data_IF_355451869341
#
_entry.id   IF_355451869341
#
_cell.length_a   1.000
_cell.length_b   1.000
_cell.length_c   1.000
_cell.angle_alpha   90.00
_cell.angle_beta   90.00
_cell.angle_gamma   90.00
#
_symmetry.space_group_name_H-M   'P 1'
#
loop_
_entity.id
_entity.type
_entity.pdbx_description
1 polymer ?
#
# COMPACT_ATOMS: atom_id res chain seq x y z
N UNK A 1 24.38 5.41 -19.74
CA UNK A 1 24.29 5.18 -21.21
C UNK A 1 24.67 3.89 -22.04
N UNK A 2 23.45 3.31 -22.05
CA UNK A 2 24.00 2.15 -22.99
C UNK A 2 24.81 2.23 -24.20
N UNK A 3 25.78 1.22 -24.33
CA UNK A 3 26.61 1.47 -25.33
C UNK A 3 26.03 1.17 -26.22
N UNK A 4 26.67 2.13 -27.55
CA UNK A 4 26.43 2.52 -28.67
C UNK A 4 26.01 1.26 -29.55
N UNK A 5 26.95 0.19 -29.45
CA UNK A 5 26.85 -1.19 -29.92
C UNK A 5 25.89 -2.22 -29.76
N UNK A 6 25.42 -2.20 -28.50
CA UNK A 6 24.05 -2.66 -27.48
C UNK A 6 22.63 -2.31 -27.96
N UNK A 7 22.32 -1.54 -29.33
CA UNK A 7 21.21 -1.20 -29.85
C UNK A 7 20.94 -1.82 -31.15
N UNK A 8 19.36 -2.28 -31.22
CA UNK A 8 18.98 -2.58 -32.56
C UNK A 8 19.51 -1.61 -33.59
N UNK A 9 18.86 -0.14 -33.45
CA UNK A 9 19.08 0.83 -34.27
C UNK A 9 20.86 1.36 -34.68
N UNK A 10 21.63 1.16 -34.64
CA UNK A 10 23.03 1.09 -34.62
C UNK A 10 23.84 -0.05 -35.26
N UNK A 11 22.80 -1.55 -34.86
CA UNK A 11 23.14 -2.82 -35.62
C UNK A 11 22.47 -2.61 -37.01
N UNK A 12 21.38 -1.99 -37.15
CA UNK A 12 20.20 -1.99 -38.80
C UNK A 12 21.24 -0.34 -39.51
N UNK A 13 21.61 0.24 -39.10
CA UNK A 13 22.30 1.34 -39.41
C UNK A 13 23.94 0.97 -40.13
N UNK A 14 24.45 0.01 -39.19
CA UNK A 14 25.90 -0.86 -39.38
C UNK A 14 25.69 -1.94 -40.95
N UNK A 15 24.38 -2.85 -40.74
CA UNK A 15 24.06 -3.68 -41.95
C UNK A 15 23.53 -3.18 -42.70
N UNK A 16 22.85 -2.16 -43.01
CA UNK A 16 22.49 -1.20 -43.75
C UNK A 16 23.29 -1.57 -45.79
N UNK A 17 22.79 -2.35 -46.63
CA UNK A 17 23.70 -2.76 -47.66
C UNK A 17 24.80 -3.81 -47.79
N UNK A 18 24.54 -4.38 -46.56
CA UNK A 18 25.63 -5.20 -46.53
C UNK A 18 24.59 -6.77 -47.54
N UNK A 19 25.61 -7.59 -46.82
CA UNK A 19 25.25 -9.01 -47.01
C UNK A 19 24.94 -9.27 -46.16
N UNK A 20 25.18 -8.97 -44.63
CA UNK A 20 24.97 -9.21 -43.29
C UNK A 20 23.66 -10.13 -42.90
N UNK A 21 23.34 -11.04 -42.50
CA UNK A 21 21.83 -11.45 -42.13
C UNK A 21 21.40 -10.74 -40.59
N UNK A 22 20.78 -9.84 -40.94
CA UNK A 22 20.34 -8.67 -40.17
C UNK A 22 19.42 -8.99 -39.15
N UNK A 23 18.56 -10.04 -39.54
CA UNK A 23 17.37 -10.70 -38.54
C UNK A 23 17.10 -11.04 -37.53
N UNK A 24 18.36 -12.23 -37.16
CA UNK A 24 18.70 -12.39 -35.78
C UNK A 24 19.61 -11.91 -35.01
N UNK A 25 20.11 -10.93 -35.43
CA UNK A 25 21.09 -10.22 -34.80
C UNK A 25 20.10 -9.15 -33.93
N UNK A 26 19.21 -8.49 -34.90
CA UNK A 26 18.47 -7.73 -34.51
C UNK A 26 17.54 -7.71 -33.37
N UNK A 27 16.77 -9.18 -33.68
CA UNK A 27 15.87 -9.46 -32.88
C UNK A 27 16.45 -9.95 -31.45
N UNK A 28 18.30 -10.36 -31.51
CA UNK A 28 18.41 -10.28 -30.09
C UNK A 28 18.75 -8.90 -29.71
N UNK A 29 19.03 -7.97 -30.16
CA UNK A 29 19.60 -6.90 -29.51
C UNK A 29 18.57 -6.18 -29.48
N UNK A 30 17.00 -5.83 -29.86
CA UNK A 30 15.35 -5.78 -29.36
C UNK A 30 15.15 -6.20 -28.13
N UNK A 31 15.37 -7.79 -28.12
CA UNK A 31 15.29 -8.31 -26.90
C UNK A 31 15.92 -7.95 -25.17
N UNK A 32 17.36 -7.73 -25.75
CA UNK A 32 18.47 -7.04 -25.29
C UNK A 32 18.12 -6.15 -24.62
N UNK A 33 17.34 -4.81 -25.37
CA UNK A 33 16.72 -3.67 -25.03
C UNK A 33 15.67 -3.63 -24.00
N UNK A 34 14.56 -4.61 -24.07
CA UNK A 34 13.61 -4.79 -23.47
C UNK A 34 14.00 -5.45 -21.66
N UNK A 35 14.75 -6.18 -21.58
CA UNK A 35 15.35 -7.21 -21.02
C UNK A 35 16.45 -6.47 -20.11
N UNK A 36 17.06 -5.14 -20.64
CA UNK A 36 17.74 -4.19 -20.02
C UNK A 36 16.48 -3.17 -18.55
N UNK A 37 15.79 -2.96 -19.30
CA UNK A 37 14.32 -2.57 -18.60
C UNK A 37 14.03 -3.35 -17.43
N UNK A 38 13.76 -5.08 -17.53
CA UNK A 38 13.35 -5.55 -16.53
C UNK A 38 14.76 -5.76 -15.52
N UNK A 39 15.40 -5.49 -15.78
CA UNK A 39 16.69 -5.88 -14.59
C UNK A 39 17.90 -6.69 -15.08
N UNK A 40 18.71 -6.59 -14.22
CA UNK A 40 19.64 -7.22 -14.12
C UNK A 40 20.42 -8.72 -14.45
N UNK A 41 19.52 -9.35 -14.27
CA UNK A 41 19.59 -10.88 -14.03
C UNK A 41 18.79 -11.07 -15.88
N UNK A 42 17.40 -10.80 -15.88
CA UNK A 42 17.04 -10.98 -17.65
C UNK A 42 18.02 -10.20 -18.21
N UNK A 43 18.58 -9.00 -18.36
CA UNK A 43 19.68 -8.31 -18.68
C UNK A 43 20.86 -9.20 -19.22
N UNK A 44 21.56 -10.02 -18.56
CA UNK A 44 22.30 -10.92 -18.22
C UNK A 44 22.26 -12.33 -19.30
N UNK A 45 21.23 -12.80 -19.23
CA UNK A 45 20.50 -13.64 -20.38
C UNK A 45 19.99 -13.28 -21.60
N UNK A 46 19.89 -12.04 -21.98
CA UNK A 46 19.59 -11.68 -23.44
C UNK A 46 21.18 -11.11 -23.72
N UNK A 47 22.36 -10.80 -23.04
CA UNK A 47 23.26 -10.92 -23.68
C UNK A 47 24.25 -12.20 -23.89
N UNK A 48 23.60 -13.57 -23.13
CA UNK A 48 24.46 -14.51 -24.09
C UNK A 48 23.68 -14.92 -25.56
N UNK A 49 22.40 -14.24 -25.62
CA UNK A 49 21.96 -14.74 -26.87
C UNK A 49 22.20 -13.55 -27.98
N UNK A 50 22.61 -12.44 -27.46
CA UNK A 50 23.36 -11.39 -28.44
C UNK A 50 25.06 -12.10 -28.72
N UNK A 51 26.04 -12.24 -27.88
CA UNK A 51 26.92 -13.24 -27.69
C UNK A 51 26.62 -14.14 -28.92
N UNK A 52 25.80 -15.46 -28.83
CA UNK A 52 25.41 -16.44 -29.52
C UNK A 52 25.11 -15.78 -30.89
N UNK A 53 24.46 -14.86 -31.27
CA UNK A 53 24.25 -14.46 -32.73
C UNK A 53 25.35 -14.05 -33.31
N UNK A 54 25.81 -13.05 -32.17
CA UNK A 54 27.48 -12.22 -33.06
C UNK A 54 28.58 -13.18 -33.16
N UNK A 55 28.66 -14.49 -32.56
CA UNK A 55 29.41 -15.71 -32.61
C UNK A 55 28.90 -16.43 -33.91
N UNK A 56 27.60 -16.94 -34.67
CA UNK A 56 27.28 -17.53 -35.73
C UNK A 56 27.65 -16.79 -37.01
N UNK A 57 26.97 -14.60 -36.53
CA UNK A 57 27.63 -13.71 -37.63
C UNK A 57 29.19 -14.19 -38.08
N UNK A 58 29.98 -14.20 -37.27
CA UNK A 58 31.00 -13.90 -37.68
C UNK A 58 31.98 -15.72 -38.81
N UNK A 59 31.06 -16.56 -37.86
CA UNK A 59 31.39 -18.13 -38.45
C UNK A 59 31.10 -18.13 -40.37
N UNK A 60 29.81 -17.35 -40.29
CA UNK A 60 28.93 -17.18 -41.72
C UNK A 60 29.65 -16.39 -42.48
N UNK A 61 30.46 -15.06 -42.33
CA UNK A 61 31.07 -13.98 -42.83
C UNK A 61 32.28 -13.99 -42.93
N UNK A 62 33.35 -15.21 -43.26
CA UNK A 62 34.93 -15.30 -43.02
C UNK A 62 34.97 -14.76 -43.63
N UNK A 63 36.19 -13.34 -43.66
CA UNK A 63 36.73 -12.55 -44.93
C UNK A 63 36.40 -11.16 -44.13
N UNK A 64 34.97 -10.90 -44.09
CA UNK A 64 34.55 -9.61 -43.81
C UNK A 64 35.27 -8.94 -42.73
N UNK A 65 36.14 -7.98 -42.84
CA UNK A 65 36.80 -7.14 -41.90
C UNK A 65 36.23 -6.00 -41.30
N UNK A 66 35.12 -5.20 -42.14
CA UNK A 66 33.74 -4.72 -41.71
C UNK A 66 33.19 -4.71 -40.30
N UNK A 67 32.91 -6.32 -41.02
CA UNK A 67 32.03 -7.26 -39.81
C UNK A 67 32.93 -7.51 -38.42
N UNK A 68 33.64 -7.56 -38.65
CA UNK A 68 34.66 -8.40 -37.68
C UNK A 68 35.05 -7.51 -37.15
N UNK A 69 35.58 -5.77 -37.12
CA UNK A 69 35.83 -5.08 -36.61
C UNK A 69 34.21 -5.25 -35.79
N UNK A 70 33.09 -4.44 -36.54
CA UNK A 70 31.88 -4.60 -35.68
C UNK A 70 31.51 -4.90 -34.33
N UNK A 71 31.90 -6.59 -34.89
CA UNK A 71 31.69 -7.50 -33.89
C UNK A 71 32.72 -7.45 -32.98
N UNK A 72 33.82 -7.21 -33.04
CA UNK A 72 34.91 -6.83 -31.57
C UNK A 72 34.53 -5.64 -31.11
N UNK A 73 33.39 -4.95 -31.29
CA UNK A 73 33.09 -3.35 -30.33
C UNK A 73 32.24 -4.02 -30.22
N UNK A 74 31.42 -4.97 -30.36
CA UNK A 74 29.91 -5.68 -29.79
C UNK A 74 30.66 -6.41 -28.91
N UNK A 75 31.57 -7.23 -28.65
CA UNK A 75 32.29 -7.82 -27.91
C UNK A 75 32.50 -7.12 -26.96
N UNK A 76 33.23 -6.32 -27.22
CA UNK A 76 33.65 -5.22 -25.76
C UNK A 76 32.75 -4.81 -24.86
N UNK A 77 31.75 -3.96 -25.50
CA UNK A 77 30.58 -3.70 -25.48
C UNK A 77 29.87 -4.99 -24.31
N UNK A 78 29.48 -6.07 -24.66
CA UNK A 78 28.90 -7.21 -23.79
C UNK A 78 29.62 -7.31 -22.64
N UNK A 79 31.03 -7.33 -23.32
CA UNK A 79 31.91 -7.50 -21.82
C UNK A 79 31.83 -6.38 -20.75
N UNK A 80 31.41 -4.81 -21.10
CA UNK A 80 31.23 -3.90 -20.20
C UNK A 80 29.98 -4.37 -19.40
N UNK A 81 29.23 -4.19 -20.13
CA UNK A 81 27.81 -4.35 -19.49
C UNK A 81 27.68 -5.67 -18.59
N UNK A 82 27.94 -6.67 -19.20
CA UNK A 82 28.02 -7.81 -18.30
C UNK A 82 29.11 -7.44 -17.21
N UNK A 83 30.04 -7.06 -16.65
CA UNK A 83 30.43 -6.90 -15.73
C UNK A 83 29.79 -5.34 -14.73
N UNK A 84 28.80 -4.52 -15.16
CA UNK A 84 28.05 -3.70 -14.96
C UNK A 84 26.41 -4.50 -14.25
N UNK A 85 26.21 -5.49 -14.66
CA UNK A 85 25.37 -6.52 -14.26
C UNK A 85 25.70 -7.15 -12.84
N UNK A 86 26.67 -7.91 -12.95
CA UNK A 86 27.56 -8.63 -12.27
C UNK A 86 27.48 -8.24 -11.04
N UNK A 87 28.03 -7.17 -11.25
CA UNK A 87 27.85 -5.99 -9.89
C UNK A 87 26.52 -5.57 -9.48
N UNK A 88 25.54 -4.82 -10.14
CA UNK A 88 24.34 -4.35 -9.90
C UNK A 88 23.70 -6.13 -8.93
N UNK A 89 24.01 -7.41 -9.91
CA UNK A 89 23.02 -8.31 -8.74
C UNK A 89 24.15 -8.90 -7.66
N UNK A 90 25.50 -8.40 -7.52
CA UNK A 90 25.93 -8.96 -6.36
C UNK A 90 25.73 -8.05 -5.25
N UNK A 91 25.80 -6.08 -5.61
CA UNK A 91 25.47 -5.19 -4.48
C UNK A 91 23.92 -5.54 -4.31
N UNK A 92 23.28 -5.71 -4.94
CA UNK A 92 21.49 -6.34 -4.73
C UNK A 92 21.41 -7.78 -3.64
N UNK A 93 22.27 -8.07 -3.88
CA UNK A 93 22.87 -9.38 -2.90
C UNK A 93 23.08 -9.39 -1.48
N UNK A 94 24.28 -8.14 -1.79
CA UNK A 94 24.96 -7.20 -0.32
C UNK A 94 23.92 -6.88 0.32
N UNK A 95 22.71 -6.07 -0.58
CA UNK A 95 22.09 -4.95 0.47
C UNK A 95 21.03 -5.67 0.90
N UNK A 96 20.54 -7.09 0.77
CA UNK A 96 19.72 -8.12 0.75
C UNK A 96 19.96 -8.96 2.32
N UNK A 97 21.36 -9.60 2.10
CA UNK A 97 21.99 -9.70 3.00
C UNK A 97 22.88 -8.49 4.38
N UNK A 98 22.68 -7.49 4.16
CA UNK A 98 22.80 -5.98 5.08
C UNK A 98 21.50 -6.19 5.54
N UNK A 99 20.48 -5.97 4.92
CA UNK A 99 19.01 -5.97 5.56
C UNK A 99 18.98 -6.90 6.29
N UNK A 100 19.48 -8.08 6.37
CA UNK A 100 19.36 -9.15 6.95
C UNK A 100 20.02 -9.39 8.12
N UNK A 101 21.36 -8.73 8.54
CA UNK A 101 22.27 -8.80 9.11
C UNK A 101 22.19 -7.43 10.20
N UNK A 102 21.57 -6.40 9.34
CA UNK A 102 21.35 -5.16 10.75
C UNK A 102 19.78 -5.29 11.55
N UNK A 103 19.08 -6.55 10.75
CA UNK A 103 17.59 -6.82 11.38
C UNK A 103 18.15 -7.92 12.81
N UNK A 104 19.57 -8.05 12.89
CA UNK A 104 19.84 -9.13 13.63
C UNK A 104 20.76 -8.50 14.71
N UNK A 105 21.01 -7.01 14.74
CA UNK A 105 22.32 -6.50 15.08
C UNK A 105 21.56 -5.91 16.54
N UNK A 106 20.86 -6.19 17.51
CA UNK A 106 21.15 -6.42 18.93
C UNK A 106 20.03 -7.53 19.43
N UNK A 107 21.24 -8.36 20.09
CA UNK A 107 21.10 -9.80 21.08
C UNK A 107 19.70 -10.33 21.16
N UNK A 108 19.21 -11.26 19.82
CA UNK A 108 18.15 -12.39 19.60
C UNK A 108 18.69 -13.84 18.95
N UNK A 109 19.85 -14.44 19.25
CA UNK A 109 20.01 -15.99 18.66
C UNK A 109 19.85 -16.53 19.52
N UNK A 110 19.45 -16.06 20.87
CA UNK A 110 18.63 -17.27 22.01
C UNK A 110 17.04 -17.16 21.63
N UNK A 111 16.65 -16.83 20.76
CA UNK A 111 14.86 -16.68 20.49
C UNK A 111 14.17 -18.07 19.79
N UNK A 112 15.40 -18.69 19.13
CA UNK A 112 14.80 -19.62 18.50
C UNK A 112 14.30 -21.10 19.70
N UNK A 113 15.53 -20.74 20.22
CA UNK A 113 15.91 -21.64 21.02
C UNK A 113 15.28 -21.70 22.74
N UNK A 114 14.50 -20.10 22.99
CA UNK A 114 13.67 -19.84 24.08
C UNK A 114 13.12 -20.75 24.91
N UNK A 115 13.58 -21.53 25.97
CA UNK A 115 13.02 -22.23 27.21
C UNK A 115 11.73 -22.42 27.11
N UNK A 116 10.47 -23.08 27.18
CA UNK A 116 9.34 -23.13 27.20
C UNK A 116 8.78 -22.12 28.71
N UNK A 117 9.85 -21.89 29.29
CA UNK A 117 9.57 -21.01 30.99
C UNK A 117 9.42 -19.32 30.25
N UNK A 118 10.30 -18.79 28.93
CA UNK A 118 10.70 -17.78 28.66
C UNK A 118 9.79 -16.98 27.85
N UNK A 119 8.68 -18.04 27.68
CA UNK A 119 7.52 -17.75 27.05
C UNK A 119 6.14 -17.28 27.68
N UNK A 120 6.69 -17.75 28.63
CA UNK A 120 5.23 -17.17 29.96
C UNK A 120 5.77 -16.12 30.50
N UNK A 121 7.15 -15.18 30.03
CA UNK A 121 7.29 -14.37 30.95
C UNK A 121 6.49 -13.17 30.68
N UNK A 122 5.73 -12.21 31.54
CA UNK A 122 4.91 -11.29 31.63
C UNK A 122 5.80 -9.76 31.24
N UNK A 123 6.79 -9.73 31.17
CA UNK A 123 7.67 -8.81 30.38
C UNK A 123 7.98 -8.90 29.19
N UNK A 124 8.17 -10.16 28.79
CA UNK A 124 8.29 -10.52 27.58
C UNK A 124 7.24 -9.99 26.75
N UNK A 125 6.02 -11.10 26.85
CA UNK A 125 4.58 -10.11 26.39
C UNK A 125 4.50 -8.97 26.53
N UNK A 126 4.72 -7.76 27.56
CA UNK A 126 4.64 -6.65 27.53
C UNK A 126 5.52 -6.01 26.43
N UNK A 127 6.75 -6.41 26.19
CA UNK A 127 7.68 -5.81 25.60
C UNK A 127 6.79 -5.95 24.06
N UNK A 128 6.20 -6.85 23.74
CA UNK A 128 6.07 -7.19 22.32
C UNK A 128 4.78 -6.42 22.03
N UNK A 129 3.66 -6.22 23.30
CA UNK A 129 3.03 -5.56 23.16
C UNK A 129 2.86 -4.01 22.68
N UNK A 130 4.01 -3.52 23.55
CA UNK A 130 4.54 -1.97 23.35
C UNK A 130 5.28 -2.02 22.08
N UNK A 131 6.08 -2.66 21.65
CA UNK A 131 5.82 -2.80 19.95
C UNK A 131 5.04 -2.75 19.21
N UNK A 132 4.22 -3.50 19.14
CA UNK A 132 2.72 -3.72 18.77
C UNK A 132 1.91 -1.94 18.73
N UNK A 133 2.21 -1.78 20.01
CA UNK A 133 1.31 -0.34 20.19
C UNK A 133 2.07 0.79 19.61
N UNK A 134 3.56 1.07 19.32
CA UNK A 134 4.47 2.07 18.80
C UNK A 134 4.11 1.19 17.27
N UNK A 135 4.17 0.62 16.88
CA UNK A 135 3.87 0.73 15.01
C UNK A 135 2.44 -0.29 15.04
N UNK A 136 1.58 0.26 14.56
CA UNK A 136 -0.39 -0.21 14.79
C UNK A 136 -0.10 -0.68 13.28
N UNK A 137 0.66 -0.71 12.11
CA UNK A 137 0.60 -1.88 10.86
C UNK A 137 1.36 -2.98 11.20
N UNK A 138 2.00 -3.38 12.27
CA UNK A 138 2.77 -4.09 12.88
C UNK A 138 1.87 -5.69 13.28
N UNK A 139 2.18 -6.62 12.43
CA UNK A 139 1.48 -7.83 12.86
C UNK A 139 2.40 -9.22 13.51
N UNK A 140 1.61 -9.77 14.80
CA UNK A 140 2.74 -10.31 15.37
C UNK A 140 2.19 -12.21 15.09
N UNK A 141 2.93 -13.21 14.91
CA UNK A 141 2.19 -14.44 15.88
C UNK A 141 2.00 -14.51 16.89
N UNK A 142 0.75 -14.97 17.20
CA UNK A 142 0.25 -15.23 18.53
C UNK A 142 0.06 -16.95 19.07
N UNK A 143 0.12 -17.11 20.39
CA UNK A 143 -0.12 -18.56 20.82
C UNK A 143 -1.01 -18.69 22.06
N UNK A 144 -2.28 -18.74 22.04
CA UNK A 144 -2.96 -19.03 23.15
C UNK A 144 -3.33 -20.57 23.84
N UNK A 145 -3.04 -21.08 24.91
CA UNK A 145 -2.98 -22.35 25.07
C UNK A 145 -4.28 -22.19 26.78
N UNK A 146 -5.39 -23.55 26.57
CA UNK A 146 -6.15 -23.11 27.97
C UNK A 146 -5.81 -24.26 28.98
N UNK A 147 -5.36 -24.11 30.32
CA UNK A 147 -5.07 -25.10 31.03
C UNK A 147 -6.57 -25.37 32.00
N UNK A 148 -6.60 -25.94 32.96
CA UNK A 148 -7.43 -26.24 34.24
C UNK A 148 -7.06 -24.82 34.81
N UNK A 149 -6.02 -25.21 35.52
CA UNK A 149 -5.66 -24.43 36.72
C UNK A 149 -4.54 -22.55 35.71
N UNK A 150 -4.28 -22.86 34.83
CA UNK A 150 -3.78 -21.37 34.38
C UNK A 150 -4.11 -21.01 32.85
N UNK A 151 -3.60 -20.43 32.27
CA UNK A 151 -3.74 -19.71 30.61
C UNK A 151 -2.42 -19.07 30.08
N UNK A 152 -1.58 -19.20 29.10
CA UNK A 152 -1.02 -18.96 28.95
C UNK A 152 -1.29 -18.47 27.22
N UNK A 153 -0.64 -16.96 27.04
CA UNK A 153 -0.31 -16.38 25.91
C UNK A 153 0.69 -15.61 25.51
N UNK A 154 1.22 -15.43 24.33
CA UNK A 154 2.29 -15.11 24.17
C UNK A 154 2.62 -14.56 22.43
N UNK A 155 3.05 -13.75 22.18
CA UNK A 155 3.31 -12.99 21.41
C UNK A 155 4.64 -13.16 20.51
N UNK A 156 5.13 -13.59 19.18
CA UNK A 156 6.23 -13.24 18.08
C UNK A 156 6.16 -12.82 17.56
N UNK A 157 6.52 -11.76 16.79
CA UNK A 157 7.03 -11.67 15.21
C UNK A 157 7.46 -12.39 14.68
N UNK A 158 8.56 -13.36 15.08
CA UNK A 158 9.82 -14.50 14.30
C UNK A 158 9.14 -16.01 13.99
N UNK A 159 8.56 -16.25 15.28
CA UNK A 159 8.08 -17.64 15.17
C UNK A 159 6.63 -17.79 15.04
N UNK A 160 6.56 -18.59 13.88
CA UNK A 160 5.64 -18.94 13.40
C UNK A 160 3.99 -19.44 14.70
N UNK A 161 3.03 -19.61 14.36
CA UNK A 161 1.96 -19.57 15.67
C UNK A 161 1.55 -20.59 16.38
N UNK A 162 2.07 -21.71 14.97
CA UNK A 162 2.31 -23.37 15.32
C UNK A 162 3.04 -23.83 16.27
N UNK A 163 4.40 -23.06 15.97
CA UNK A 163 5.71 -23.82 16.98
C UNK A 163 5.20 -23.15 18.41
N UNK A 164 4.97 -21.23 18.17
CA UNK A 164 4.33 -21.33 19.19
C UNK A 164 3.82 -21.81 20.18
N UNK A 165 2.57 -22.62 19.63
CA UNK A 165 1.40 -23.48 20.24
C UNK A 165 2.19 -24.28 20.60
N UNK A 166 3.09 -25.03 19.87
CA UNK A 166 3.62 -26.36 20.85
C UNK A 166 4.56 -26.13 21.78
N UNK A 167 4.96 -25.44 21.50
CA UNK A 167 6.39 -24.43 22.89
C UNK A 167 5.32 -24.42 24.12
N UNK A 168 4.43 -23.62 23.86
CA UNK A 168 3.20 -22.95 25.07
C UNK A 168 2.50 -24.38 25.12
N UNK A 169 2.11 -25.15 24.77
CA UNK A 169 1.08 -26.38 25.26
C UNK A 169 1.99 -27.27 26.32
N UNK A 170 3.44 -27.51 25.53
CA UNK A 170 4.76 -28.11 26.09
C UNK A 170 4.63 -27.53 27.60
N UNK A 171 5.04 -26.33 27.75
CA UNK A 171 4.87 -25.99 29.13
C UNK A 171 3.76 -25.87 30.29
N UNK A 172 2.44 -25.44 29.36
CA UNK A 172 1.31 -26.19 30.52
C UNK A 172 0.50 -27.27 30.44
N UNK A 173 0.98 -28.15 29.96
CA UNK A 173 0.82 -29.34 29.91
C UNK A 173 -0.60 -29.65 29.33
N UNK A 174 -0.92 -29.19 28.65
CA UNK A 174 -2.04 -28.70 27.72
C UNK A 174 -2.22 -28.44 26.00
N UNK A 175 -2.68 -29.28 25.79
CA UNK A 175 -3.31 -29.43 24.14
C UNK A 175 -4.43 -28.65 23.31
N UNK A 176 -5.36 -27.52 24.41
CA UNK A 176 -6.22 -27.27 24.25
C UNK A 176 -6.23 -25.71 23.89
N UNK A 177 -6.04 -24.95 22.98
CA UNK A 177 -6.18 -23.52 22.73
C UNK A 177 -5.93 -23.09 21.10
N UNK A 178 -5.19 -22.08 20.95
CA UNK A 178 -5.25 -21.45 19.21
C UNK A 178 -4.05 -20.79 18.90
N UNK A 179 -4.04 -20.64 17.62
CA UNK A 179 -2.89 -19.91 17.07
C UNK A 179 -3.01 -19.42 15.88
N UNK A 180 -2.74 -17.98 15.73
CA UNK A 180 -2.90 -17.13 14.65
C UNK A 180 -1.98 -15.73 14.24
N UNK A 181 -2.95 -15.10 14.10
CA UNK A 181 -1.64 -13.26 13.81
C UNK A 181 -2.91 -12.59 14.87
N UNK A 182 -2.15 -11.91 15.70
CA UNK A 182 -2.03 -10.66 16.36
C UNK A 182 -1.82 -9.69 16.06
N UNK A 183 -2.78 -8.29 15.84
CA UNK A 183 -2.64 -6.84 16.17
C UNK A 183 -3.14 -6.20 17.43
N UNK A 184 -2.82 -4.28 17.38
CA UNK A 184 -3.51 -3.82 17.93
C UNK A 184 -4.22 -2.90 16.63
N UNK A 185 -4.96 -2.17 16.92
CA UNK A 185 -5.87 -1.08 16.56
C UNK A 185 -6.72 -0.49 17.58
N UNK A 186 -5.63 0.76 17.60
CA UNK A 186 -5.72 1.68 18.95
C UNK A 186 -5.78 0.94 20.01
N UNK A 187 -6.63 0.55 20.68
CA UNK A 187 -6.93 -0.05 22.22
C UNK A 187 -7.44 -1.33 21.97
N UNK A 188 -7.56 -1.70 21.10
CA UNK A 188 -8.24 -3.25 20.90
C UNK A 188 -7.30 -4.13 20.06
N UNK A 189 -7.33 -4.80 20.94
CA UNK A 189 -6.68 -6.55 20.45
C UNK A 189 -7.02 -6.82 19.44
N UNK A 190 -6.97 -7.32 18.46
CA UNK A 190 -7.84 -8.08 17.51
C UNK A 190 -6.40 -9.52 17.32
N UNK A 191 -7.25 -10.10 17.25
CA UNK A 191 -6.72 -11.56 17.33
C UNK A 191 -7.55 -12.49 15.78
N UNK A 192 -6.66 -13.02 14.91
CA UNK A 192 -7.26 -13.61 13.99
C UNK A 192 -6.88 -15.00 13.74
N UNK A 193 -7.73 -15.98 13.88
CA UNK A 193 -7.43 -17.71 14.60
C UNK A 193 -7.54 -18.09 13.21
N UNK A 194 -6.39 -19.21 12.77
CA UNK A 194 -6.74 -20.02 11.62
C UNK A 194 -8.19 -21.20 11.92
N UNK A 195 -8.22 -21.95 13.14
CA UNK A 195 -9.25 -22.65 14.04
C UNK A 195 -10.24 -21.98 15.37
N UNK A 196 -11.54 -22.05 14.59
CA UNK A 196 -12.48 -21.55 15.51
C UNK A 196 -12.40 -22.06 16.96
N UNK A 197 -12.45 -21.29 18.09
CA UNK A 197 -12.23 -21.53 19.62
C UNK A 197 -13.22 -20.17 20.35
N UNK A 198 -14.10 -21.50 20.62
CA UNK A 198 -14.95 -20.20 21.82
C UNK A 198 -14.23 -19.96 23.17
N UNK A 199 -14.89 -19.26 23.92
CA UNK A 199 -14.40 -18.16 24.98
C UNK A 199 -12.52 -18.00 25.19
N UNK A 200 -12.26 -17.50 23.80
CA UNK A 200 -10.28 -17.46 23.83
C UNK A 200 -10.37 -15.73 24.65
N UNK A 201 -11.06 -15.01 23.72
CA UNK A 201 -11.31 -13.00 24.37
C UNK A 201 -11.72 -13.36 25.73
N UNK A 202 -12.14 -13.79 26.54
CA UNK A 202 -12.14 -13.89 27.96
C UNK A 202 -10.73 -14.07 28.73
N UNK A 203 -10.35 -15.69 28.01
CA UNK A 203 -9.04 -16.18 29.52
C UNK A 203 -7.88 -15.35 28.57
N UNK A 204 -8.07 -14.93 27.54
CA UNK A 204 -6.70 -13.91 27.17
C UNK A 204 -6.23 -12.36 27.87
N UNK A 205 -7.82 -12.12 28.53
CA UNK A 205 -7.51 -10.79 29.12
C UNK A 205 -7.04 -11.42 30.50
N UNK A 206 -6.89 -12.44 31.28
CA UNK A 206 -5.90 -12.45 32.45
C UNK A 206 -4.45 -12.31 31.90
N UNK A 207 -4.00 -12.82 31.38
CA UNK A 207 -1.90 -12.74 31.32
C UNK A 207 -1.76 -11.66 30.92
N UNK A 208 -2.67 -10.98 29.77
CA UNK A 208 -2.44 -9.26 29.37
C UNK A 208 -2.66 -8.38 31.10
N UNK A 209 -3.31 -8.49 31.43
CA UNK A 209 -3.65 -8.06 32.51
C UNK A 209 -2.43 -8.43 34.08
N UNK A 210 -2.05 -9.51 33.43
CA UNK A 210 -0.83 -10.38 34.60
C UNK A 210 0.54 -9.49 33.69
N UNK A 211 0.52 -9.02 32.56
CA UNK A 211 1.71 -8.82 32.26
C UNK A 211 1.65 -6.87 32.15
N UNK A 212 0.92 -6.44 33.23
CA UNK A 212 0.63 -5.05 33.32
C UNK A 212 0.26 -4.19 32.05
N UNK A 213 -0.02 -4.73 30.75
CA UNK A 213 -0.65 -4.29 29.90
C UNK A 213 -2.15 -3.77 29.82
N UNK A 214 -2.76 -2.79 29.29
CA UNK A 214 -4.39 -2.74 29.01
C UNK A 214 -4.82 -2.77 28.12
N UNK A 215 -5.82 -3.29 27.74
CA UNK A 215 -6.85 -3.32 26.00
C UNK A 215 -8.08 -3.11 26.71
N UNK A 216 -8.58 -1.95 25.89
CA UNK A 216 -9.98 -1.90 26.31
C UNK A 216 -10.88 -2.71 25.43
N UNK A 217 -10.98 -3.22 24.50
CA UNK A 217 -11.53 -4.82 23.94
C UNK A 217 -10.70 -5.84 23.32
N UNK A 218 -11.18 -6.80 23.47
CA UNK A 218 -10.41 -7.98 22.89
C UNK A 218 -11.47 -8.52 21.41
N UNK A 219 -11.13 -8.73 20.47
CA UNK A 219 -11.88 -9.10 19.03
C UNK A 219 -11.02 -10.22 18.60
N UNK A 220 -11.82 -11.43 18.47
CA UNK A 220 -11.53 -12.32 17.73
C UNK A 220 -12.14 -12.37 16.30
N UNK A 221 -11.05 -12.91 15.34
CA UNK A 221 -11.95 -13.21 13.53
C UNK A 221 -11.38 -14.32 13.30
N UNK A 222 -11.94 -14.78 12.49
CA UNK A 222 -11.66 -15.90 11.53
C UNK A 222 -10.72 -15.56 10.36
N UNK A 223 -10.18 -16.66 9.63
CA UNK A 223 -9.62 -16.76 8.44
C UNK A 223 -10.09 -15.87 7.33
N UNK A 224 -11.45 -15.83 7.58
CA UNK A 224 -11.84 -14.69 6.46
C UNK A 224 -12.04 -13.20 7.09
N UNK A 225 -11.75 -13.07 8.08
CA UNK A 225 -12.09 -11.81 9.21
C UNK A 225 -13.03 -11.33 9.46
N UNK A 226 -14.28 -12.07 9.55
CA UNK A 226 -15.28 -12.27 10.20
C UNK A 226 -15.28 -12.17 11.44
N UNK A 227 -15.79 -11.42 12.24
CA UNK A 227 -15.59 -11.09 14.12
C UNK A 227 -16.74 -12.51 14.68
N UNK A 228 -15.90 -13.32 15.08
CA UNK A 228 -16.75 -14.66 15.76
C UNK A 228 -17.26 -14.20 17.36
N UNK A 229 -16.32 -13.91 18.12
CA UNK A 229 -16.09 -12.73 19.58
C UNK A 229 -15.48 -11.88 20.06
N UNK A 230 -16.29 -10.97 21.09
CA UNK A 230 -15.85 -9.46 20.98
C UNK A 230 -16.16 -9.71 22.75
N UNK A 231 -15.13 -8.69 23.54
CA UNK A 231 -15.52 -8.89 25.25
C UNK A 231 -14.74 -7.57 24.99
N UNK A 232 -15.84 -6.44 25.83
CA UNK A 232 -16.00 -5.35 26.00
C UNK A 232 -15.26 -5.54 27.84
N UNK A 233 -13.78 -4.84 27.70
CA UNK A 233 -13.38 -4.80 29.39
C UNK A 233 -14.77 -3.82 30.09
N UNK A 234 -15.40 -4.74 31.18
CA UNK A 234 -15.83 -4.33 32.92
C UNK A 234 -15.20 -3.13 33.24
N UNK A 235 -16.34 -1.50 32.94
CA UNK A 235 -16.02 -0.54 33.03
C UNK A 235 -15.63 -0.54 34.49
N UNK A 236 -15.61 -1.15 35.59
CA UNK A 236 -15.43 -0.97 36.62
C UNK A 236 -13.77 -0.85 37.07
N UNK A 237 -12.87 -1.47 36.13
CA UNK A 237 -11.41 -1.44 36.46
C UNK A 237 -10.49 -0.45 35.44
N UNK A 238 -11.48 0.53 35.01
CA UNK A 238 -10.81 1.75 34.67
C UNK A 238 -10.19 2.88 35.30
N UNK A 239 -9.37 3.49 35.42
CA UNK A 239 -9.05 4.65 36.96
C UNK A 239 -9.78 5.48 36.66
N UNK A 240 -10.79 5.95 37.19
CA UNK A 240 -11.52 7.18 37.35
C UNK A 240 -10.52 8.38 37.31
N UNK A 241 -11.09 9.06 36.72
CA UNK A 241 -10.41 10.57 36.58
C UNK A 241 -10.49 11.48 38.27
N UNK A 242 -9.06 11.07 38.74
CA UNK A 242 -8.99 12.03 39.92
C UNK A 242 -9.36 13.83 40.01
N UNK A 243 -10.10 13.91 40.81
CA UNK A 243 -11.23 14.83 40.83
C UNK A 243 -10.59 16.31 41.24
N UNK A 244 -11.76 17.39 40.39
CA UNK A 244 -11.96 18.67 41.14
C UNK A 244 -13.64 18.63 40.97
N UNK A 245 -13.96 19.70 42.32
CA UNK A 245 -15.44 19.36 42.51
C UNK A 245 -16.39 19.72 41.76
N UNK A 246 -17.51 19.34 41.63
CA UNK A 246 -19.07 19.53 41.47
C UNK A 246 -19.43 21.17 41.45
N UNK A 247 -19.05 22.12 40.46
CA UNK A 247 -20.21 22.93 40.51
C UNK A 247 -21.25 23.12 39.43
N UNK A 248 -22.51 23.24 40.02
CA UNK A 248 -23.29 23.26 39.30
C UNK A 248 -23.68 24.62 37.56
N UNK A 249 -23.68 24.62 36.94
CA UNK A 249 -24.23 25.52 36.07
C UNK A 249 -22.96 25.59 35.05
N UNK A 250 -22.66 25.18 33.98
CA UNK A 250 -22.47 25.88 32.52
C UNK A 250 -23.02 24.77 31.10
N UNK A 251 -23.74 25.08 30.97
CA UNK A 251 -24.23 24.93 29.66
C UNK A 251 -23.41 25.93 28.23
N UNK A 252 -21.91 25.79 28.34
CA UNK A 252 -21.72 26.18 27.57
C UNK A 252 -19.85 25.45 27.63
N UNK A 253 -19.58 25.48 26.35
CA UNK A 253 -18.24 24.53 25.93
C UNK A 253 -18.21 23.68 26.62
N UNK A 254 -18.75 22.43 25.91
CA UNK A 254 -17.97 21.16 25.03
C UNK A 254 -17.18 21.68 24.06
N UNK A 255 -15.61 21.29 24.28
CA UNK A 255 -14.99 21.46 23.04
C UNK A 255 -15.57 20.50 22.16
N UNK A 256 -15.25 20.74 20.72
CA UNK A 256 -16.05 20.26 19.64
C UNK A 256 -15.09 19.17 19.64
N UNK A 257 -15.79 17.69 19.71
CA UNK A 257 -14.39 16.93 19.46
C UNK A 257 -14.82 16.80 18.03
N UNK A 258 -13.34 16.57 17.48
CA UNK A 258 -13.52 16.95 16.21
C UNK A 258 -14.00 15.56 15.05
N UNK A 259 -14.01 14.26 15.96
CA UNK A 259 -14.75 13.63 15.27
C UNK A 259 -16.33 12.78 15.37
N UNK A 260 -16.87 14.11 16.08
CA UNK A 260 -18.36 14.27 16.28
C UNK A 260 -18.74 15.52 15.10
N UNK A 261 -17.99 16.35 14.40
CA UNK A 261 -18.00 17.28 13.58
C UNK A 261 -17.84 16.43 12.07
N UNK A 262 -17.20 15.39 11.82
CA UNK A 262 -17.09 14.68 10.79
C UNK A 262 -18.03 13.47 10.69
N UNK A 263 -18.42 13.17 11.97
CA UNK A 263 -20.21 11.92 12.02
C UNK A 263 -20.81 13.04 11.68
N UNK A 264 -21.61 14.25 12.26
CA UNK A 264 -22.11 14.89 11.59
C UNK A 264 -22.49 15.53 9.89
N UNK A 265 -20.62 15.71 10.15
CA UNK A 265 -21.18 16.45 8.43
C UNK A 265 -20.96 15.01 7.47
N UNK A 266 -21.11 13.93 7.89
CA UNK A 266 -21.01 12.62 6.94
C UNK A 266 -22.36 12.32 7.12
N UNK A 267 -22.81 12.51 7.90
CA UNK A 267 -24.60 11.55 8.26
C UNK A 267 -25.53 12.93 7.41
N UNK A 268 -25.18 14.46 7.08
CA UNK A 268 -25.73 15.19 6.44
C UNK A 268 -25.84 15.00 4.86
N UNK A 269 -24.39 14.66 4.66
CA UNK A 269 -23.87 14.00 3.39
C UNK A 269 -24.41 13.28 2.79
N UNK A 270 -25.57 12.31 3.55
CA UNK A 270 -25.77 10.67 3.01
C UNK A 270 -27.30 10.84 3.81
N UNK A 271 -28.06 11.89 4.35
CA UNK A 271 -29.33 12.15 4.33
C UNK A 271 -30.16 12.15 3.03
N UNK A 272 -29.64 12.56 1.61
CA UNK A 272 -30.70 12.91 0.86
C UNK A 272 -30.54 11.24 -0.30
N UNK A 273 -29.41 10.72 -0.65
CA UNK A 273 -29.43 9.71 -1.06
C UNK A 273 -30.00 8.62 -0.44
N UNK A 274 -29.71 8.14 0.76
CA UNK A 274 -30.23 7.08 1.57
C UNK A 274 -32.21 7.49 1.86
N UNK A 275 -32.33 8.82 2.00
CA UNK A 275 -34.08 8.88 1.65
C UNK A 275 -34.54 8.63 0.14
N UNK A 276 -33.20 9.07 -0.63
CA UNK A 276 -34.12 8.42 -1.77
C UNK A 276 -33.79 6.99 -2.08
N UNK A 277 -32.98 5.90 -1.55
CA UNK A 277 -32.82 4.76 -1.32
C UNK A 277 -34.33 4.11 -0.73
N UNK A 278 -34.76 4.92 0.33
CA UNK A 278 -35.56 4.20 1.07
C UNK A 278 -37.02 4.31 0.54
N UNK A 279 -37.13 5.32 -0.25
CA UNK A 279 -38.54 5.79 -1.07
C UNK A 279 -38.75 5.16 -2.39
N UNK A 280 -37.37 5.16 -3.08
CA UNK A 280 -37.04 3.88 -4.51
C UNK A 280 -37.12 2.42 -4.35
N UNK A 281 -37.84 1.55 -2.91
CA UNK A 281 -37.71 0.28 -2.53
C UNK A 281 -35.84 -0.06 -3.14
N UNK A 282 -35.25 0.63 -2.74
CA UNK A 282 -33.88 -0.04 -2.85
C UNK A 282 -33.77 -2.08 -2.45
N UNK A 283 -33.09 -2.61 -2.84
CA UNK A 283 -33.00 -4.11 -2.76
C UNK A 283 -32.60 -4.14 -1.19
N UNK A 284 -31.65 -2.90 -0.91
CA UNK A 284 -30.77 -3.56 0.51
C UNK A 284 -31.93 -2.69 1.62
N UNK A 285 -32.87 -1.94 1.47
CA UNK A 285 -33.32 -0.78 2.19
C UNK A 285 -33.60 -1.28 3.61
N UNK A 286 -34.02 -2.34 4.28
CA UNK A 286 -33.70 -3.12 5.69
C UNK A 286 -32.54 -3.15 6.06
N UNK A 287 -31.61 -3.37 5.36
CA UNK A 287 -29.78 -2.99 5.90
C UNK A 287 -29.94 -1.84 5.91
N UNK A 288 -30.24 -1.17 5.15
CA UNK A 288 -30.03 0.23 4.89
C UNK A 288 -30.18 1.42 6.16
N UNK A 289 -31.31 0.81 6.90
CA UNK A 289 -32.10 1.40 8.17
C UNK A 289 -31.35 0.79 9.10
N UNK A 290 -30.98 -0.66 9.23
CA UNK A 290 -29.94 -1.48 10.52
C UNK A 290 -28.93 -0.76 10.52
N UNK A 291 -28.19 -0.32 9.52
CA UNK A 291 -26.85 0.71 9.96
C UNK A 291 -26.84 1.64 10.12
N UNK A 292 -28.61 2.66 9.15
CA UNK A 292 -28.55 3.92 9.93
C UNK A 292 -28.50 4.11 11.90
N UNK A 293 -29.30 3.04 12.18
CA UNK A 293 -29.40 3.09 13.40
C UNK A 293 -28.26 2.20 14.49
N UNK A 294 -27.83 1.55 14.09
CA UNK A 294 -26.62 1.33 14.53
C UNK A 294 -25.74 2.54 14.48
N UNK A 295 -25.34 3.02 13.55
CA UNK A 295 -24.32 4.55 13.52
C UNK A 295 -24.68 5.47 14.40
N UNK A 296 -26.25 5.71 14.55
CA UNK A 296 -26.81 6.62 15.46
C UNK A 296 -26.48 6.03 17.08
N UNK A 297 -27.17 4.56 17.16
CA UNK A 297 -26.99 4.35 18.71
C UNK A 297 -25.45 4.06 18.81
N UNK A 298 -24.41 4.52 17.98
CA UNK A 298 -22.99 3.83 18.21
C UNK A 298 -22.21 5.42 18.88
N UNK A 299 -23.16 7.21 17.77
CA UNK A 299 -22.90 8.41 17.88
C UNK A 299 -23.72 8.68 19.66
N UNK A 300 -24.54 8.02 20.03
CA UNK A 300 -25.41 8.03 21.42
C UNK A 300 -24.81 8.11 22.23
N UNK A 301 -23.90 6.54 22.09
CA UNK A 301 -22.93 6.42 23.01
C UNK A 301 -21.47 7.21 22.80
N UNK A 302 -21.82 8.00 22.05
CA UNK A 302 -20.23 8.65 22.04
C UNK A 302 -19.05 8.12 21.14
N UNK A 303 -19.45 6.92 20.54
CA UNK A 303 -18.34 6.15 19.58
C UNK A 303 -18.49 6.64 18.68
N UNK A 304 -18.26 7.95 17.86
CA UNK A 304 -18.16 8.49 16.98
C UNK A 304 -17.70 7.94 15.76
N UNK A 305 -16.05 7.34 16.24
CA UNK A 305 -15.51 6.48 15.31
C UNK A 305 -16.20 5.42 14.81
N UNK A 306 -16.76 4.40 15.49
CA UNK A 306 -17.62 3.71 14.98
C UNK A 306 -18.69 4.00 14.39
N UNK A 307 -19.41 4.89 14.20
CA UNK A 307 -20.56 5.61 13.70
C UNK A 307 -19.83 5.98 12.18
N UNK A 308 -18.79 6.23 12.19
CA UNK A 308 -18.19 6.43 11.00
C UNK A 308 -17.78 5.69 10.05
N UNK A 309 -17.87 4.71 10.87
CA UNK A 309 -17.13 3.50 9.79
C UNK A 309 -19.12 2.49 9.68
N UNK A 310 -19.25 2.40 10.18
CA UNK A 310 -21.06 2.44 10.02
C UNK A 310 -21.73 3.40 8.72
N UNK A 311 -21.46 4.79 8.38
CA UNK A 311 -21.58 5.66 7.55
C UNK A 311 -20.68 5.43 6.26
N UNK A 312 -19.43 4.65 6.20
CA UNK A 312 -18.66 4.31 5.33
C UNK A 312 -19.54 3.12 5.07
N UNK A 313 -19.85 2.03 5.34
CA UNK A 313 -20.05 1.19 4.82
C UNK A 313 -22.09 1.25 4.03
N UNK A 314 -22.83 2.29 4.89
CA UNK A 314 -23.99 2.38 4.04
C UNK A 314 -23.60 3.19 2.90
N UNK A 315 -22.95 4.36 2.71
CA UNK A 315 -22.24 5.09 1.77
C UNK A 315 -21.93 4.10 0.69
N UNK A 316 -21.53 2.66 1.04
CA UNK A 316 -20.95 1.94 -0.28
C UNK A 316 -22.20 0.97 -0.75
N UNK A 317 -22.99 0.81 0.93
CA UNK A 317 -24.31 0.01 -0.23
C UNK A 317 -25.26 0.85 -1.03
N UNK A 318 -25.25 2.20 -0.52
CA UNK A 318 -26.06 2.87 -1.19
C UNK A 318 -25.59 3.22 -2.56
N UNK A 319 -23.73 3.12 -2.85
CA UNK A 319 -23.04 3.26 -4.16
C UNK A 319 -23.55 1.70 -5.15
N UNK A 320 -23.65 0.58 -4.44
CA UNK A 320 -23.46 -0.69 -4.95
C UNK A 320 -25.20 -1.24 -5.36
N UNK A 321 -26.07 -0.37 -4.69
CA UNK A 321 -27.11 -0.67 -5.27
C UNK A 321 -28.38 0.52 -5.99
N UNK A 322 -27.44 1.71 -6.13
CA UNK A 322 -27.71 2.07 -7.06
C UNK A 322 -27.06 2.06 -8.61
N UNK A 323 -26.16 0.57 -9.04
CA UNK A 323 -25.81 0.50 -9.73
C UNK A 323 -26.85 -0.56 -10.46
N UNK A 324 -28.37 -0.69 -10.55
CA UNK A 324 -29.16 -1.69 -11.03
C UNK A 324 -30.33 -0.57 -11.53
N UNK A 325 -30.41 1.02 -11.05
CA UNK A 325 -31.52 1.93 -11.26
C UNK A 325 -30.18 3.75 -11.54
N UNK A 326 -28.96 3.57 -11.41
CA UNK A 326 -28.34 4.94 -12.27
C UNK A 326 -28.79 4.58 -13.86
N UNK A 327 -29.32 5.16 -14.25
CA UNK A 327 -29.85 5.49 -15.55
C UNK A 327 -28.27 4.40 -16.34
N UNK A 328 -28.49 3.73 -17.20
CA UNK A 328 -27.43 3.08 -17.46
C UNK A 328 -27.13 4.47 -18.48
N UNK A 329 -25.85 4.47 -18.86
CA UNK A 329 -25.25 5.09 -19.43
C UNK A 329 -25.92 5.26 -20.84
N UNK A 330 -26.94 6.04 -21.79
CA UNK A 330 -27.38 5.70 -23.36
C UNK A 330 -26.10 5.70 -23.33
N UNK A 331 -25.94 4.85 -24.27
CA UNK A 331 -24.86 4.63 -25.69
C UNK A 331 -24.30 6.51 -26.33
N UNK A 332 -24.89 6.97 -26.01
CA UNK A 332 -24.71 8.55 -26.45
C UNK A 332 -23.98 9.28 -25.64
N UNK A 333 -23.93 8.83 -24.10
CA UNK A 333 -23.35 9.63 -23.16
C UNK A 333 -21.77 8.64 -22.91
N UNK A 334 -21.66 7.35 -23.27
CA UNK A 334 -20.01 7.20 -22.99
C UNK A 334 -19.03 7.88 -24.39
N UNK A 335 -18.08 8.82 -23.54
CA UNK A 335 -16.80 9.27 -24.46
C UNK A 335 -16.47 8.28 -25.96
N UNK A 336 -16.12 9.53 -26.77
CA UNK A 336 -15.73 8.57 -27.74
C UNK A 336 -14.45 8.12 -27.39
N UNK A 337 -13.75 7.52 -28.37
CA UNK A 337 -12.25 6.65 -28.60
C UNK A 337 -11.18 7.52 -28.32
N UNK A 338 -11.74 8.84 -28.83
CA UNK A 338 -10.89 9.86 -29.18
C UNK A 338 -10.77 10.63 -28.41
N UNK A 339 -11.42 10.80 -27.16
CA UNK A 339 -11.54 11.60 -25.86
C UNK A 339 -10.71 10.97 -24.92
N UNK A 340 -10.96 9.18 -24.39
CA UNK A 340 -9.88 8.83 -24.15
C UNK A 340 -8.27 9.23 -24.38
N UNK A 341 -8.05 8.89 -25.56
CA UNK A 341 -6.47 9.38 -25.59
C UNK A 341 -5.90 10.35 -25.52
N UNK A 342 -7.29 11.38 -25.48
CA UNK A 342 -6.82 12.90 -24.85
C UNK A 342 -7.28 13.29 -23.43
N UNK A 343 -7.91 12.65 -22.81
CA UNK A 343 -7.51 11.87 -21.41
C UNK A 343 -6.38 11.62 -20.65
N UNK A 344 -6.36 10.48 -21.42
CA UNK A 344 -4.85 9.86 -20.73
C UNK A 344 -3.33 10.75 -21.18
N UNK A 345 -3.66 11.40 -22.30
CA UNK A 345 -2.36 12.74 -22.62
C UNK A 345 -2.49 13.59 -21.68
N UNK A 346 -3.58 14.53 -21.59
CA UNK A 346 -4.08 15.49 -20.58
C UNK A 346 -3.15 15.33 -19.13
N UNK A 347 -3.60 13.83 -18.78
CA UNK A 347 -3.31 13.20 -17.19
C UNK A 347 -1.62 13.50 -17.35
N UNK A 348 -0.93 12.52 -18.18
CA UNK A 348 0.66 12.49 -18.51
C UNK A 348 1.16 13.68 -18.44
N UNK A 349 0.68 14.94 -19.35
CA UNK A 349 1.28 15.53 -19.08
C UNK A 349 1.28 16.94 -17.92
N UNK A 350 0.11 16.45 -17.41
CA UNK A 350 0.12 16.87 -15.71
C UNK A 350 0.78 16.43 -14.95
N UNK A 351 0.56 15.11 -14.73
CA UNK A 351 2.00 14.46 -13.99
C UNK A 351 2.96 14.89 -14.12
N UNK A 352 3.67 14.80 -15.11
CA UNK A 352 5.07 14.61 -15.48
C UNK A 352 5.30 16.36 -15.47
N UNK A 353 4.70 17.21 -15.21
CA UNK A 353 4.74 18.86 -15.15
C UNK A 353 5.02 18.71 -13.72
N UNK A 354 4.02 18.35 -12.55
CA UNK A 354 3.93 18.33 -11.12
C UNK A 354 5.61 17.32 -11.00
N UNK A 355 5.97 16.31 -11.64
CA UNK A 355 7.11 15.51 -11.32
C UNK A 355 7.91 16.25 -11.21
N UNK A 356 8.17 17.24 -12.60
CA UNK A 356 9.36 18.00 -12.78
C UNK A 356 9.06 19.45 -11.65
N UNK A 357 8.40 20.05 -11.58
CA UNK A 357 8.51 21.01 -10.38
C UNK A 357 8.29 20.49 -9.18
N UNK A 358 8.20 19.42 -8.53
CA UNK A 358 8.81 18.64 -7.33
C UNK A 358 10.25 18.57 -7.55
N UNK A 359 10.99 17.99 -8.59
CA UNK A 359 12.14 17.78 -8.95
C UNK A 359 12.79 19.21 -8.36
N UNK A 360 12.72 20.37 -9.23
CA UNK A 360 12.94 21.22 -9.01
C UNK A 360 12.97 22.58 -7.71
N UNK A 361 12.02 21.76 -6.74
CA UNK A 361 11.47 22.32 -5.72
C UNK A 361 12.73 22.00 -4.82
N UNK A 362 12.77 20.42 -5.09
CA UNK A 362 13.84 19.39 -3.88
C UNK A 362 15.77 20.20 -4.40
N UNK A 363 15.75 20.51 -5.70
CA UNK A 363 16.99 20.80 -6.12
C UNK A 363 17.32 22.41 -5.77
N UNK A 364 16.32 22.95 -5.58
CA UNK A 364 16.24 24.78 -4.88
C UNK A 364 16.35 24.40 -3.47
N UNK A 365 15.69 23.21 -2.97
CA UNK A 365 16.05 22.92 -1.13
C UNK A 365 17.43 22.57 -0.76
N UNK A 366 18.18 21.42 -1.98
CA UNK A 366 19.22 21.18 -1.61
C UNK A 366 19.94 22.34 -1.38
N UNK A 367 20.01 22.87 -2.97
CA UNK A 367 21.01 23.98 -3.04
C UNK A 367 21.37 25.15 -1.68
N UNK A 368 19.90 25.39 -0.91
CA UNK A 368 20.07 26.38 -0.26
C UNK A 368 20.60 26.03 1.03
N UNK A 369 20.46 24.54 1.68
CA UNK A 369 20.81 23.60 3.04
C UNK A 369 22.32 22.97 2.57
N UNK A 370 23.14 23.54 1.68
CA UNK A 370 24.29 22.99 0.51
C UNK A 370 25.12 22.55 2.05
N UNK A 371 25.68 24.01 2.52
CA UNK A 371 26.59 24.14 3.91
C UNK A 371 25.72 23.95 5.47
N UNK A 372 24.81 23.49 5.38
CA UNK A 372 24.10 22.94 6.22
C UNK A 372 24.37 21.49 6.92
N UNK A 373 24.83 21.22 8.16
CA UNK A 373 25.11 20.06 9.13
C UNK A 373 24.14 19.37 8.77
N UNK A 374 22.44 19.98 8.93
CA UNK A 374 21.58 19.02 8.77
C UNK A 374 21.38 18.49 7.09
N UNK A 375 22.26 18.85 6.35
CA UNK A 375 22.06 17.88 4.99
C UNK A 375 21.53 16.43 4.40
N UNK A 376 21.79 15.91 5.53
CA UNK A 376 21.86 14.55 5.64
C UNK A 376 19.99 14.13 6.16
N UNK A 377 19.53 14.98 6.78
CA UNK A 377 18.08 14.78 7.07
C UNK A 377 17.21 15.40 6.75
N UNK A 378 17.50 16.20 6.17
CA UNK A 378 16.78 17.25 4.89
C UNK A 378 16.91 16.40 3.67
N UNK A 379 17.89 15.57 2.80
CA UNK A 379 17.42 14.40 1.97
C UNK A 379 16.31 13.61 2.06
N UNK A 380 17.25 12.76 3.32
CA UNK A 380 16.05 11.94 4.08
C UNK A 380 14.58 12.57 3.90
N UNK A 381 14.58 13.79 4.53
CA UNK A 381 12.84 13.91 4.60
C UNK A 381 12.33 14.32 3.32
N UNK A 382 13.27 14.60 1.96
CA UNK A 382 12.47 15.13 0.98
C UNK A 382 12.77 14.47 0.14
N UNK A 383 12.81 13.07 0.36
CA UNK A 383 12.90 11.81 -0.34
C UNK A 383 11.33 11.28 -0.29
N UNK A 384 10.44 11.57 0.70
CA UNK A 384 9.03 12.28 0.77
C UNK A 384 8.15 12.65 -0.44
N UNK A 385 8.65 13.54 -1.09
CA UNK A 385 8.55 14.28 -2.60
C UNK A 385 8.67 13.35 -3.43
N UNK A 386 9.56 12.65 -3.65
CA UNK A 386 9.26 11.14 -4.76
C UNK A 386 8.10 10.60 -4.47
N UNK A 387 8.03 10.37 -3.31
CA UNK A 387 6.90 9.40 -2.63
C UNK A 387 5.54 9.62 -2.99
N UNK A 388 5.47 10.92 -3.03
CA UNK A 388 4.49 11.90 -4.17
C UNK A 388 4.02 11.85 -5.30
N UNK A 389 5.22 12.04 -5.64
CA UNK A 389 5.27 11.38 -6.96
C UNK A 389 5.02 10.73 -7.77
N UNK A 390 5.77 9.51 -7.15
CA UNK A 390 5.26 7.43 -7.25
C UNK A 390 4.05 7.52 -6.93
N UNK A 391 3.16 7.87 -5.78
CA UNK A 391 1.56 7.56 -6.09
C UNK A 391 1.12 8.70 -6.54
N UNK A 392 1.16 9.55 -7.76
CA UNK A 392 0.44 9.69 -8.61
C UNK A 392 0.02 8.61 -9.88
N UNK A 393 -0.96 7.97 -9.76
CA UNK A 393 -0.69 6.75 -9.82
C UNK A 393 -0.58 6.39 -11.67
N UNK A 394 0.52 5.66 -12.35
CA UNK A 394 0.10 4.74 -13.94
C UNK A 394 -1.17 4.70 -13.87
N UNK A 395 -1.77 4.07 -13.22
CA UNK A 395 -2.64 3.08 -13.51
C UNK A 395 -4.06 3.77 -13.69
N UNK A 396 -4.24 5.00 -13.74
CA UNK A 396 -5.45 5.92 -14.32
C UNK A 396 -5.11 6.35 -15.53
N UNK A 397 -3.85 6.64 -16.33
CA UNK A 397 -3.42 6.47 -18.04
C UNK A 397 -3.26 5.39 -18.54
N UNK A 398 -3.02 3.99 -17.62
CA UNK A 398 -3.67 3.06 -18.53
C UNK A 398 -4.90 2.49 -18.49
N UNK A 399 -5.73 3.00 -17.34
CA UNK A 399 -7.30 2.48 -17.58
C UNK A 399 -7.65 3.27 -18.89
N UNK A 400 -7.28 4.28 -18.97
CA UNK A 400 -7.99 4.98 -19.48
C UNK A 400 -7.08 4.63 -21.31
N UNK A 401 -6.39 4.34 -21.45
CA UNK A 401 -5.67 4.01 -22.84
C UNK A 401 -6.38 2.63 -22.88
N UNK A 402 -6.76 2.00 -22.07
CA UNK A 402 -7.58 0.18 -22.10
C UNK A 402 -8.43 0.78 -22.94
N UNK A 403 -9.43 1.83 -22.07
CA UNK A 403 -10.60 2.23 -22.92
C UNK A 403 -10.59 2.92 -23.74
N UNK A 404 -10.24 3.57 -23.74
CA UNK A 404 -9.49 3.95 -25.57
C UNK A 404 -9.15 2.97 -27.03
N UNK A 405 -8.35 1.73 -26.59
CA UNK A 405 -8.43 0.60 -26.69
C UNK A 405 -9.50 -0.16 -26.95
N UNK A 406 -10.29 -0.50 -26.28
CA UNK A 406 -10.90 -1.56 -26.05
C UNK A 406 -11.80 -1.85 -27.36
N UNK A 407 -12.26 -3.05 -27.84
CA UNK A 407 -12.79 -3.33 -29.18
C UNK A 407 -14.46 -3.11 -28.50
N UNK A 408 -14.71 -3.72 -27.67
CA UNK A 408 -16.36 -4.20 -26.88
C UNK A 408 -16.67 -3.01 -26.37
N UNK A 409 -17.92 -2.70 -26.54
CA UNK A 409 -18.66 -1.15 -26.01
C UNK A 409 -18.79 -1.48 -24.10
N UNK A 410 -19.15 -2.98 -23.79
CA UNK A 410 -19.38 -3.23 -22.39
C UNK A 410 -17.74 -3.39 -21.79
N UNK A 411 -16.47 -3.53 -22.51
CA UNK A 411 -15.54 -3.48 -21.83
C UNK A 411 -15.28 -2.02 -21.60
N UNK A 412 -15.19 -1.14 -22.70
CA UNK A 412 -15.21 0.46 -22.38
C UNK A 412 -15.73 0.65 -21.31
N UNK A 413 -17.27 0.68 -20.85
CA UNK A 413 -17.87 1.34 -20.28
C UNK A 413 -17.32 0.22 -18.55
N UNK A 414 -17.02 -0.70 -19.16
CA UNK A 414 -16.49 -1.32 -17.57
C UNK A 414 -15.06 -0.19 -17.50
N UNK A 415 -14.46 -0.23 -18.02
CA UNK A 415 -12.84 0.78 -18.13
C UNK A 415 -13.44 2.17 -17.68
N UNK A 416 -14.46 2.87 -18.33
CA UNK A 416 -14.82 3.99 -17.96
C UNK A 416 -15.32 4.12 -16.48
N UNK A 417 -16.23 3.39 -15.72
CA UNK A 417 -16.49 2.77 -14.55
C UNK A 417 -15.11 3.32 -13.36
N UNK A 418 -14.27 2.57 -14.28
CA UNK A 418 -13.00 1.86 -13.15
C UNK A 418 -12.17 3.47 -13.28
N UNK A 419 -11.50 4.38 -14.42
CA UNK A 419 -11.36 5.32 -14.68
C UNK A 419 -11.93 6.72 -13.60
N UNK A 420 -13.43 6.68 -13.91
CA UNK A 420 -13.96 7.54 -12.78
C UNK A 420 -14.01 7.44 -11.18
N UNK A 421 -14.05 5.73 -10.84
CA UNK A 421 -13.92 5.39 -9.79
C UNK A 421 -11.92 6.08 -8.62
N UNK A 422 -11.18 5.94 -9.69
CA UNK A 422 -9.73 6.01 -9.85
C UNK A 422 -10.01 7.74 -9.39
N UNK A 423 -10.56 8.52 -10.68
CA UNK A 423 -10.29 10.25 -10.60
C UNK A 423 -10.72 10.22 -9.17
N UNK A 424 -12.56 9.93 -8.57
CA UNK A 424 -12.23 10.56 -7.40
C UNK A 424 -11.95 9.96 -6.13
N UNK A 425 -11.45 8.70 -6.15
CA UNK A 425 -10.19 8.74 -4.91
C UNK A 425 -8.89 9.85 -5.05
N UNK A 426 -8.33 9.83 -5.97
CA UNK A 426 -7.37 11.07 -6.59
C UNK A 426 -7.62 11.91 -5.63
N UNK A 427 -9.21 12.75 -6.15
CA UNK A 427 -9.49 13.71 -5.74
C UNK A 427 -9.70 13.92 -4.12
N UNK A 428 -9.96 12.85 -3.54
CA UNK A 428 -10.25 12.36 -1.82
C UNK A 428 -8.86 12.61 -1.67
N UNK A 429 -7.60 12.17 -2.31
CA UNK A 429 -6.64 12.04 -1.60
C UNK A 429 -5.70 13.37 -1.67
N UNK A 430 -6.06 14.08 -2.75
CA UNK A 430 -5.10 15.74 -3.36
C UNK A 430 -5.69 16.67 -1.89
N UNK A 431 -7.32 16.23 -1.34
CA UNK A 431 -7.79 16.73 -0.11
C UNK A 431 -7.21 16.48 1.16
N UNK A 432 -6.54 15.29 1.67
CA UNK A 432 -6.51 15.02 2.34
C UNK A 432 -4.80 14.90 2.65
N UNK A 433 -4.07 14.94 1.74
CA UNK A 433 -2.52 15.01 1.47
C UNK A 433 -1.88 15.86 2.65
N UNK A 434 -1.44 15.91 3.47
CA UNK A 434 -0.61 16.94 4.22
C UNK A 434 0.42 17.88 3.83
N UNK A 435 1.35 16.83 2.78
CA UNK A 435 2.66 17.42 2.12
C UNK A 435 2.23 18.41 1.06
N UNK A 436 1.20 18.02 0.19
CA UNK A 436 0.39 18.94 -0.92
C UNK A 436 -0.19 20.27 -0.27
N UNK A 437 -0.77 20.26 0.81
CA UNK A 437 -1.30 21.18 0.86
C UNK A 437 -0.39 23.15 1.82
N UNK A 438 0.77 22.05 2.30
CA UNK A 438 1.77 22.72 2.72
C UNK A 438 2.96 23.29 1.26
N UNK A 439 2.75 22.79 0.04
CA UNK A 439 3.73 23.00 -1.01
C UNK A 439 3.30 24.57 -1.45
N UNK A 440 2.01 25.18 -1.45
CA UNK A 440 1.19 26.48 -1.97
C UNK A 440 2.28 26.94 -1.45
N UNK A 441 2.50 27.51 0.32
CA UNK A 441 3.10 28.42 0.63
C UNK A 441 4.49 27.90 1.04
N UNK A 442 5.49 27.21 0.35
CA UNK A 442 7.02 27.29 0.00
C UNK A 442 7.52 28.68 -0.83
N UNK A 443 8.45 28.35 0.49
CA UNK A 443 9.87 30.00 0.06
C UNK A 443 10.71 29.21 -0.87
N UNK A 444 10.43 28.12 -1.56
CA UNK A 444 11.72 27.90 -2.46
C UNK A 444 11.27 27.87 -4.09
N UNK A 445 10.22 27.57 -4.50
CA UNK A 445 9.95 27.50 -5.91
C UNK A 445 8.33 27.93 -5.71
N UNK A 446 8.16 28.98 -6.16
CA UNK A 446 6.23 29.15 -5.98
C UNK A 446 5.73 27.80 -7.32
N UNK A 447 4.83 26.71 -6.27
CA UNK A 447 4.59 25.82 -7.08
C UNK A 447 3.36 25.14 -6.35
N UNK A 448 2.27 25.03 -7.09
CA UNK A 448 0.75 24.36 -6.98
C UNK A 448 0.90 22.87 -6.93
N UNK A 449 1.16 21.99 -6.77
CA UNK A 449 0.71 20.52 -7.51
C UNK A 449 -1.07 20.03 -7.29
N UNK A 450 -1.51 20.56 -6.06
CA UNK A 450 -2.63 20.66 -6.21
C UNK A 450 -4.00 20.93 -6.59
N UNK A 451 -3.27 22.32 -7.02
CA UNK A 451 -4.71 22.87 -8.30
C UNK A 451 -4.20 22.60 -9.51
N UNK A 452 -3.23 22.43 -10.04
CA UNK A 452 -2.32 21.54 -11.02
C UNK A 452 -3.20 20.50 -11.47
N UNK A 453 -3.05 19.62 -10.10
CA UNK A 453 -3.53 18.00 -10.37
C UNK A 453 -5.32 18.00 -10.25
N UNK A 454 -5.63 18.66 -8.98
CA UNK A 454 -7.01 19.37 -9.51
C UNK A 454 -7.98 19.61 -10.28
N UNK A 455 -7.20 20.69 -11.07
CA UNK A 455 -7.64 21.30 -12.46
C UNK A 455 -8.26 20.27 -12.90
N UNK A 456 -6.82 19.49 -13.49
CA UNK A 456 -6.93 18.20 -14.46
C UNK A 456 -8.04 17.28 -13.86
N UNK A 457 -7.87 16.47 -12.97
CA UNK A 457 -8.83 16.07 -12.43
C UNK A 457 -10.29 15.97 -12.22
N UNK A 458 -10.71 17.42 -12.52
CA UNK A 458 -12.01 17.49 -12.54
C UNK A 458 -12.26 18.03 -14.04
N UNK A 459 -11.93 18.31 -14.78
CA UNK A 459 -12.20 17.99 -16.01
C UNK A 459 -12.36 16.80 -16.59
N UNK A 460 -11.27 16.22 -15.92
CA UNK A 460 -11.54 14.29 -16.96
C UNK A 460 -12.72 13.80 -15.87
N UNK A 461 -13.01 14.13 -14.45
CA UNK A 461 -14.49 13.87 -14.02
C UNK A 461 -15.59 14.06 -14.85
N UNK A 462 -15.00 15.33 -15.14
CA UNK A 462 -16.63 15.97 -16.02
C UNK A 462 -16.78 14.99 -17.32
N UNK A 463 -15.58 14.90 -17.98
CA UNK A 463 -15.31 14.37 -18.89
C UNK A 463 -15.91 12.30 -19.03
N UNK A 464 -15.66 12.05 -17.90
CA UNK A 464 -15.74 10.25 -17.51
C UNK A 464 -16.91 9.95 -16.36
N UNK A 465 -17.88 11.34 -16.38
CA UNK A 465 -18.96 11.45 -15.28
C UNK A 465 -20.28 11.50 -16.62
#
# INVERSE_FOLDING_TARGET
MADKYLSEKEWKSASKGTAWKADPMAKALAAFEKADKSGPQDGLKALDEVQKQADLLGKSAKGDKALTTWLGHLDKSIGSQRKDYDKAVADAAKATQAAKDAGNGESEDDEENAAAAVLLDPKRLRSQFQTLKRNPQRRAQFAFVASKTESGFTLSPKVAGRKLFAKLSDALDSKVGTFGLAWLDGTTLVLQIDKAMGGVVKKVRAPIKACGFRVAKVVLWDAEGQVLEEDLADEQDLPAPEGEPSDTASEAQRSEDPQRTRYEARLKALARPLQQALDGAHPAAAKLRELLNFAKGKADGGQFGAGLQALEVLAKLLGQGSDKNAPTPTPSDVPKKADYARCAQAWSVTRTRVSDDLKKLREAILSEFAASPLLGEINARIGRLDDVALRLDDQLEAILSQAGAAAEEAERIRLHRQAAQSIQRMLSQLDTDPILSRLKDNPFVPIDPRAALGATLQVLSKQVA
#
